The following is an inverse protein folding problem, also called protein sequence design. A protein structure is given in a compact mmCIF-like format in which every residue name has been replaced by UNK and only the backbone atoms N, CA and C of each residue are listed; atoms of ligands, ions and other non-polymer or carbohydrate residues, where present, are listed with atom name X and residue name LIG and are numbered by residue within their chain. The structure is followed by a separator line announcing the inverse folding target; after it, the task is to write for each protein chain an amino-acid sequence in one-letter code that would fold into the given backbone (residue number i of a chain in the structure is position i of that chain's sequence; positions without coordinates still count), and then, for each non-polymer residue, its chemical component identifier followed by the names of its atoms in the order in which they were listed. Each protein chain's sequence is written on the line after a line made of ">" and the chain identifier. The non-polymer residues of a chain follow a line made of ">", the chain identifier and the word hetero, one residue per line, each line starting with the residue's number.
data_IF_355954829223
#
_entry.id   IF_355954829223
#
_cell.length_a   1.000
_cell.length_b   1.000
_cell.length_c   1.000
_cell.angle_alpha   90.00
_cell.angle_beta   90.00
_cell.angle_gamma   90.00
#
_symmetry.space_group_name_H-M   'P 1'
#
loop_
_entity.id
_entity.type
_entity.pdbx_description
1 polymer ?
#
# COMPACT_ATOMS: atom_id res chain seq x y z
N UNK A 1 -5.77 -2.98 12.49
CA UNK A 1 -7.38 -2.50 13.09
C UNK A 1 -8.08 -2.64 11.75
N UNK A 2 -8.58 -4.19 11.46
CA UNK A 2 -9.46 -4.47 10.37
C UNK A 2 -11.05 -4.64 11.65
N UNK A 3 -11.75 -4.44 11.40
CA UNK A 3 -13.13 -5.16 12.21
C UNK A 3 -13.38 -6.57 11.63
N UNK A 4 -14.15 -6.99 11.82
CA UNK A 4 -14.19 -8.71 11.74
C UNK A 4 -14.19 -9.18 9.70
N UNK A 5 -12.88 -9.89 10.07
CA UNK A 5 -13.00 -10.13 8.58
C UNK A 5 -14.10 -11.03 7.66
N UNK A 6 -14.67 -11.81 8.70
CA UNK A 6 -15.66 -12.58 8.16
C UNK A 6 -15.23 -14.13 8.04
N UNK A 7 -15.60 -14.54 6.90
CA UNK A 7 -14.63 -15.44 5.91
C UNK A 7 -13.42 -15.07 5.09
N UNK A 8 -13.05 -13.63 5.10
CA UNK A 8 -11.89 -13.45 4.65
C UNK A 8 -10.69 -13.98 4.75
N UNK A 9 -9.37 -14.84 4.21
CA UNK A 9 -8.33 -15.14 4.51
C UNK A 9 -7.07 -14.46 4.57
N UNK A 10 -6.50 -13.38 5.41
CA UNK A 10 -5.29 -12.54 4.92
C UNK A 10 -4.01 -13.20 5.37
N UNK A 11 -3.01 -12.55 4.40
CA UNK A 11 -1.80 -12.98 4.33
C UNK A 11 -0.80 -11.83 4.15
N UNK A 12 -0.25 -11.88 4.87
CA UNK A 12 1.16 -11.06 5.28
C UNK A 12 2.14 -11.29 5.26
N UNK A 13 3.40 -11.03 4.32
CA UNK A 13 5.15 -10.86 4.00
C UNK A 13 5.48 -10.54 5.63
N UNK A 14 6.03 -11.88 5.54
CA UNK A 14 6.95 -11.30 7.01
C UNK A 14 8.74 -11.98 6.71
N UNK A 15 9.44 -10.73 7.76
CA UNK A 15 11.02 -11.53 7.62
C UNK A 15 12.08 -10.23 7.63
N UNK A 16 13.15 -10.00 7.13
CA UNK A 16 14.06 -9.20 6.63
C UNK A 16 13.59 -8.46 6.39
N UNK A 17 13.17 -8.19 4.73
CA UNK A 17 12.84 -7.46 3.76
C UNK A 17 11.57 -6.79 3.53
N UNK A 18 10.47 -6.04 4.60
CA UNK A 18 9.75 -5.80 4.42
C UNK A 18 8.73 -5.12 3.43
N UNK A 19 9.66 -4.67 2.33
CA UNK A 19 9.41 -4.13 0.58
C UNK A 19 9.10 -5.45 -0.08
N UNK A 20 10.32 -6.61 -0.02
CA UNK A 20 10.92 -7.28 -1.05
C UNK A 20 9.60 -8.61 -1.47
N UNK A 21 9.16 -8.27 -2.34
CA UNK A 21 8.06 -9.31 -3.21
C UNK A 21 6.88 -9.40 -2.67
N UNK A 22 6.09 -8.40 -2.37
CA UNK A 22 5.27 -8.44 -2.37
C UNK A 22 4.11 -8.88 -3.14
N UNK A 23 4.31 -8.45 -4.68
CA UNK A 23 3.49 -8.73 -5.30
C UNK A 23 3.41 -9.88 -6.10
N UNK A 24 4.92 -10.33 -5.85
CA UNK A 24 5.22 -11.28 -6.30
C UNK A 24 4.22 -12.84 -5.34
N UNK A 25 4.27 -12.37 -4.32
CA UNK A 25 3.62 -13.33 -3.37
C UNK A 25 2.12 -13.10 -3.49
N UNK A 26 1.04 -11.90 -3.86
CA UNK A 26 0.25 -11.71 -4.22
C UNK A 26 -0.32 -12.84 -5.36
N UNK A 27 0.74 -13.04 -6.27
CA UNK A 27 0.35 -13.65 -7.72
C UNK A 27 0.74 -15.15 -7.29
N UNK A 28 1.37 -15.07 -6.11
CA UNK A 28 1.33 -16.22 -5.60
C UNK A 28 -0.01 -17.29 -5.05
N UNK A 29 -1.01 -16.31 -4.24
CA UNK A 29 -2.00 -16.66 -3.46
C UNK A 29 -3.00 -16.63 -4.55
N UNK A 30 -2.76 -15.84 -5.69
CA UNK A 30 -3.41 -15.65 -6.84
C UNK A 30 -3.78 -16.78 -7.58
N UNK A 31 -2.59 -17.37 -7.94
CA UNK A 31 -2.67 -18.05 -8.71
C UNK A 31 -3.17 -19.65 -8.17
N UNK A 32 -3.39 -20.14 -6.50
CA UNK A 32 -3.48 -21.14 -5.72
C UNK A 32 -5.23 -20.64 -5.31
N UNK A 33 -5.55 -20.10 -5.29
CA UNK A 33 -6.96 -18.81 -4.91
C UNK A 33 -8.68 -19.16 -5.91
N UNK A 34 -9.39 -19.55 -5.86
CA UNK A 34 -10.15 -19.82 -6.82
C UNK A 34 -10.88 -18.53 -7.18
N UNK A 35 -10.64 -17.31 -5.96
CA UNK A 35 -11.80 -15.92 -5.85
C UNK A 35 -11.07 -15.08 -6.15
N UNK A 36 -11.13 -13.56 -6.32
CA UNK A 36 -10.83 -12.75 -5.90
C UNK A 36 -9.27 -12.31 -5.54
N UNK A 37 -8.38 -11.94 -5.36
CA UNK A 37 -7.77 -11.73 -4.44
C UNK A 37 -7.24 -9.92 -4.56
N UNK A 38 -6.80 -9.13 -3.18
CA UNK A 38 -6.32 -8.10 -3.23
C UNK A 38 -5.32 -7.57 -2.35
N UNK A 39 -4.45 -6.52 -2.86
CA UNK A 39 -3.56 -6.32 -1.77
C UNK A 39 -2.87 -5.05 -1.94
N UNK A 40 -2.99 -4.64 -0.51
CA UNK A 40 -2.36 -3.17 -0.09
C UNK A 40 -1.27 -3.02 -0.07
N UNK A 41 -0.58 -2.49 -0.75
CA UNK A 41 0.98 -2.07 -0.71
C UNK A 41 1.17 -0.71 -0.74
N UNK A 42 2.56 -0.33 -0.30
CA UNK A 42 2.89 0.71 -0.18
C UNK A 42 3.70 1.54 -1.41
N UNK A 43 3.80 2.84 -1.76
CA UNK A 43 4.64 3.28 -3.19
C UNK A 43 5.99 2.43 -3.28
N UNK A 44 6.87 2.22 -2.48
CA UNK A 44 7.95 2.08 -2.03
C UNK A 44 8.34 0.53 -2.14
N UNK A 45 7.33 -0.32 -1.65
CA UNK A 45 7.27 -1.77 -1.94
C UNK A 45 6.90 -2.07 -3.63
N UNK A 46 5.62 -1.10 -3.82
CA UNK A 46 5.60 -1.29 -5.03
C UNK A 46 6.48 -1.13 -5.97
N UNK A 47 7.04 0.03 -6.06
CA UNK A 47 8.64 0.36 -6.75
C UNK A 47 10.00 -1.07 -6.67
N UNK A 48 10.06 -1.54 -5.55
CA UNK A 48 10.82 -2.23 -5.07
C UNK A 48 10.12 -4.20 -5.80
N UNK A 49 9.04 -3.87 -6.30
CA UNK A 49 8.65 -5.33 -6.52
C UNK A 49 7.87 -4.64 -8.18
N UNK A 50 8.15 -3.95 -8.69
CA UNK A 50 7.40 -3.72 -9.95
C UNK A 50 7.67 -4.49 -11.29
N UNK A 51 8.66 -5.51 -10.83
CA UNK A 51 9.04 -6.37 -12.25
C UNK A 51 7.97 -7.43 -12.17
N UNK A 52 7.07 -7.52 -10.88
CA UNK A 52 6.27 -8.67 -11.21
C UNK A 52 4.84 -8.10 -11.60
N UNK A 53 5.12 -6.64 -11.72
CA UNK A 53 3.83 -6.36 -12.57
C UNK A 53 3.09 -6.91 -14.12
N UNK A 54 4.50 -7.06 -14.83
CA UNK A 54 4.69 -8.13 -15.88
C UNK A 54 3.98 -9.29 -15.69
N UNK A 55 4.36 -10.02 -14.87
CA UNK A 55 3.85 -11.23 -14.25
C UNK A 55 2.88 -11.42 -14.29
N UNK A 56 2.18 -10.64 -13.54
CA UNK A 56 0.63 -9.99 -13.48
C UNK A 56 -0.22 -9.81 -14.54
N UNK A 57 0.42 -9.39 -15.45
CA UNK A 57 -0.33 -8.48 -16.96
C UNK A 57 -0.36 -9.91 -17.79
N UNK A 58 0.33 -10.72 -17.78
CA UNK A 58 0.47 -11.84 -18.19
C UNK A 58 -0.29 -13.19 -17.95
N UNK A 59 -0.83 -13.10 -16.75
CA UNK A 59 -1.30 -13.98 -16.29
C UNK A 59 -2.27 -14.22 -16.31
N UNK A 60 -3.10 -12.70 -16.39
CA UNK A 60 -4.38 -12.38 -16.36
C UNK A 60 -5.29 -12.50 -15.15
N UNK A 61 -4.41 -13.08 -14.03
CA UNK A 61 -4.98 -13.27 -12.75
C UNK A 61 -6.19 -12.24 -12.12
N UNK A 62 -6.93 -12.25 -11.77
CA UNK A 62 -8.12 -11.57 -10.85
C UNK A 62 -7.25 -11.10 -9.14
N UNK A 63 -6.53 -10.49 -9.56
CA UNK A 63 -5.64 -9.35 -8.68
C UNK A 63 -5.28 -8.15 -8.69
N UNK A 64 -6.39 -7.60 -7.70
CA UNK A 64 -6.43 -6.28 -7.53
C UNK A 64 -5.15 -5.43 -6.64
N UNK A 65 -4.80 -4.48 -6.89
CA UNK A 65 -3.72 -4.12 -6.12
C UNK A 65 -3.77 -1.97 -6.03
N UNK A 66 -4.15 -2.37 -4.37
CA UNK A 66 -4.17 -0.91 -3.57
C UNK A 66 -2.84 -0.55 -3.82
N UNK A 67 -2.25 0.48 -4.62
CA UNK A 67 -1.13 1.09 -4.10
C UNK A 67 -1.36 2.49 -3.14
N UNK A 68 -1.47 2.26 -2.03
CA UNK A 68 -0.62 3.58 -0.98
C UNK A 68 0.47 4.52 -1.52
N UNK A 69 0.25 5.66 -1.79
CA UNK A 69 1.39 6.15 -2.24
C UNK A 69 1.48 7.44 -2.16
N UNK A 70 2.10 7.86 -1.01
CA UNK A 70 3.08 8.95 -0.21
C UNK A 70 4.30 9.72 -0.59
N UNK A 71 4.64 9.12 -1.42
CA UNK A 71 5.81 9.43 -2.40
C UNK A 71 7.11 9.19 -1.61
N UNK A 72 7.80 8.32 -0.88
CA UNK A 72 8.66 7.50 -0.45
C UNK A 72 8.49 7.00 0.79
N UNK A 73 9.24 6.88 1.99
CA UNK A 73 9.54 6.41 3.39
C UNK A 73 8.93 6.69 4.45
N UNK A 74 7.42 7.06 4.58
CA UNK A 74 6.48 7.66 5.50
C UNK A 74 6.81 6.89 6.96
N UNK A 75 6.72 5.97 6.88
CA UNK A 75 7.30 5.07 8.01
C UNK A 75 8.78 5.85 8.97
N UNK A 76 9.57 6.85 8.31
CA UNK A 76 10.13 6.96 8.79
C UNK A 76 9.56 8.69 9.31
N UNK A 77 8.56 8.99 9.20
CA UNK A 77 8.07 10.11 9.52
C UNK A 77 7.88 9.63 10.98
N UNK A 78 7.45 9.18 11.69
CA UNK A 78 6.92 8.30 12.77
C UNK A 78 8.19 8.42 14.06
N UNK A 79 9.37 8.24 13.51
CA UNK A 79 10.62 8.08 14.37
C UNK A 79 11.52 9.30 14.68
N UNK A 80 12.01 9.47 15.75
CA UNK A 80 12.90 10.06 16.24
C UNK A 80 13.46 11.28 15.68
N UNK A 81 14.26 10.25 14.06
CA UNK A 81 15.13 11.23 13.11
C UNK A 81 14.39 11.66 12.80
N UNK A 82 13.03 11.96 12.47
CA UNK A 82 12.20 13.40 11.64
C UNK A 82 12.51 14.33 12.54
N UNK A 83 12.43 14.59 13.84
CA UNK A 83 13.03 15.70 14.42
C UNK A 83 14.45 16.15 14.98
N UNK A 84 15.08 15.18 14.83
CA UNK A 84 16.45 15.79 15.39
C UNK A 84 17.58 15.90 13.99
N UNK A 85 17.29 15.22 12.58
CA UNK A 85 17.45 15.15 11.43
C UNK A 85 17.01 16.27 10.63
N UNK A 86 18.42 17.22 10.14
CA UNK A 86 17.94 18.75 9.53
C UNK A 86 16.67 18.42 8.39
N UNK A 87 16.19 18.87 7.64
CA UNK A 87 14.81 18.51 6.81
C UNK A 87 15.43 18.22 5.63
N UNK A 88 16.50 18.84 4.62
CA UNK A 88 16.87 18.24 3.57
C UNK A 88 17.73 16.87 3.70
N UNK A 89 18.94 16.45 4.61
CA UNK A 89 19.37 15.43 5.49
C UNK A 89 17.79 14.38 5.12
N UNK A 90 17.21 14.63 6.13
CA UNK A 90 16.21 13.51 6.30
C UNK A 90 14.94 13.04 5.18
N UNK A 91 14.93 14.14 4.17
CA UNK A 91 14.35 14.10 2.36
C UNK A 91 15.25 12.81 2.40
N UNK A 92 16.59 13.50 1.99
CA UNK A 92 17.86 12.52 1.18
C UNK A 92 17.71 11.04 1.73
N UNK A 93 17.82 10.96 2.86
CA UNK A 93 18.25 9.56 3.35
C UNK A 93 17.02 8.91 4.14
N UNK A 94 15.80 9.31 4.12
CA UNK A 94 14.56 8.34 4.87
C UNK A 94 13.34 8.57 3.98
N UNK A 95 13.17 9.85 3.89
CA UNK A 95 12.09 10.17 2.92
C UNK A 95 11.50 9.72 1.61
N UNK A 96 12.95 9.64 0.65
CA UNK A 96 13.52 9.33 -0.68
C UNK A 96 12.36 9.40 -1.13
N UNK A 97 11.75 11.14 -1.50
CA UNK A 97 10.82 11.09 -2.70
C UNK A 97 11.20 10.57 -4.20
N UNK A 98 10.12 9.88 -4.72
CA UNK A 98 10.49 9.46 -6.09
C UNK A 98 9.56 9.50 -7.10
N UNK A 99 8.45 10.59 -6.82
CA UNK A 99 8.32 11.52 -7.99
C UNK A 99 7.72 10.26 -9.16
N UNK A 100 6.99 8.97 -8.57
CA UNK A 100 6.63 7.80 -9.73
C UNK A 100 5.18 8.00 -9.88
N UNK A 101 4.73 7.75 -10.82
CA UNK A 101 3.63 7.77 -11.41
C UNK A 101 3.02 6.34 -11.42
N UNK A 102 2.33 5.61 -10.27
CA UNK A 102 2.03 4.41 -10.63
C UNK A 102 1.49 3.79 -11.37
N UNK A 103 0.10 4.97 -11.77
CA UNK A 103 -1.16 4.15 -13.14
C UNK A 103 -0.22 4.82 -14.76
N UNK A 104 0.83 5.27 -14.58
CA UNK A 104 1.87 5.16 -15.73
C UNK A 104 2.86 3.66 -15.28
N UNK A 105 3.04 3.74 -14.95
CA UNK A 105 3.75 2.37 -14.22
C UNK A 105 2.98 1.25 -14.45
N UNK A 106 1.90 1.06 -13.93
CA UNK A 106 1.11 -0.07 -14.18
C UNK A 106 0.81 -0.40 -15.75
N UNK A 107 0.29 0.80 -16.24
CA UNK A 107 -0.28 0.76 -17.28
C UNK A 107 1.29 0.35 -18.76
N UNK A 108 2.49 1.01 -18.17
CA UNK A 108 3.33 0.28 -19.55
C UNK A 108 4.39 -1.30 -19.03
N UNK A 109 3.41 -1.60 -18.26
CA UNK A 109 3.39 -3.02 -17.65
C UNK A 109 1.98 -3.81 -18.60
N UNK A 110 1.28 -3.51 -19.07
CA UNK A 110 -0.16 -3.58 -19.43
C UNK A 110 -1.37 -3.96 -18.66
N UNK A 111 -1.25 -3.24 -17.51
CA UNK A 111 -2.45 -3.49 -16.18
C UNK A 111 -3.45 -1.91 -16.28
N UNK A 112 -4.54 -2.74 -16.48
CA UNK A 112 -5.49 -1.46 -16.26
C UNK A 112 -4.90 -0.27 -14.65
N UNK A 113 -5.07 0.66 -14.36
CA UNK A 113 -4.74 1.35 -13.71
C UNK A 113 -6.05 2.59 -13.83
N UNK A 114 -5.81 3.08 -12.53
CA UNK A 114 -6.76 4.27 -12.00
C UNK A 114 -5.94 4.72 -10.57
N UNK A 115 -6.44 6.43 -10.88
CA UNK A 115 -5.84 6.99 -9.44
C UNK A 115 -7.03 7.43 -9.06
N UNK A 116 -7.83 6.87 -7.77
CA UNK A 116 -8.49 7.11 -6.78
C UNK A 116 -8.83 8.61 -6.56
N UNK A 117 -9.65 9.34 -6.46
CA UNK A 117 -9.72 10.90 -5.52
C UNK A 117 -10.60 10.57 -4.57
N UNK A 118 -11.74 9.70 -4.30
CA UNK A 118 -12.75 9.11 -3.19
C UNK A 118 -12.71 7.96 -3.11
N UNK A 119 -13.22 7.81 -1.96
CA UNK A 119 -13.57 6.52 -1.62
C UNK A 119 -14.23 5.41 -2.54
N UNK A 120 -15.26 6.11 -3.61
CA UNK A 120 -16.06 5.64 -4.95
C UNK A 120 -15.04 5.00 -5.63
N UNK A 121 -14.07 5.66 -5.59
CA UNK A 121 -12.96 5.29 -6.90
C UNK A 121 -12.14 4.08 -6.03
N UNK A 122 -12.03 3.86 -4.73
CA UNK A 122 -11.45 3.11 -4.24
C UNK A 122 -12.38 1.62 -4.68
N UNK A 123 -13.15 1.75 -4.41
CA UNK A 123 -14.65 1.01 -3.76
C UNK A 123 -14.83 -0.08 -5.60
N UNK A 124 -14.72 0.89 -6.30
CA UNK A 124 -14.64 0.65 -8.10
C UNK A 124 -13.59 0.22 -8.70
N UNK A 125 -12.36 0.14 -8.03
CA UNK A 125 -11.06 -0.18 -7.99
C UNK A 125 -11.23 -1.65 -7.47
N UNK A 126 -11.85 -1.84 -6.28
CA UNK A 126 -11.79 -3.24 -5.35
C UNK A 126 -12.69 -4.26 -6.26
N UNK A 127 -14.60 -3.48 -7.08
CA UNK A 127 -14.99 -4.26 -7.65
C UNK A 127 -14.42 -4.48 -9.17
N UNK A 128 -13.53 -3.86 -9.95
CA UNK A 128 -12.83 -4.39 -10.96
C UNK A 128 -11.96 -5.89 -10.94
N UNK A 129 -12.62 -6.67 -12.13
CA UNK A 129 -12.23 -8.19 -12.24
C UNK A 129 -11.59 -7.92 -13.03
N UNK A 130 -9.89 -9.26 -13.12
CA UNK A 130 -9.00 -9.19 -13.71
C UNK A 130 -8.14 -8.37 -12.57
N UNK A 131 -6.85 -8.22 -13.61
CA UNK A 131 -5.47 -7.25 -13.10
C UNK A 131 -5.88 -6.39 -13.04
N UNK A 132 -5.36 -5.13 -12.16
CA UNK A 132 -5.98 -3.68 -11.85
C UNK A 132 -5.40 -2.97 -10.98
N UNK A 133 -5.11 -2.20 -10.77
CA UNK A 133 -3.93 -1.09 -10.41
C UNK A 133 -4.80 0.17 -9.79
N UNK A 134 -5.16 -0.17 -8.71
CA UNK A 134 -5.62 1.57 -7.75
C UNK A 134 -4.66 2.24 -7.03
N UNK A 135 -4.50 3.35 -7.30
CA UNK A 135 -3.54 4.24 -6.60
C UNK A 135 -4.58 5.08 -5.63
N UNK A 136 -3.90 5.84 -4.31
CA UNK A 136 -4.55 6.32 -3.53
C UNK A 136 -3.11 7.35 -3.19
N UNK A 137 -3.60 8.26 -3.73
CA UNK A 137 -2.23 9.61 -2.84
C UNK A 137 -2.42 9.63 -1.38
N UNK A 138 -1.97 10.05 -0.69
CA UNK A 138 -2.39 10.30 0.69
C UNK A 138 -0.72 11.53 0.61
N UNK A 139 -0.70 11.59 2.23
CA UNK A 139 0.22 13.13 2.67
C UNK A 139 1.14 12.36 3.82
N UNK A 140 2.47 12.43 3.93
CA UNK A 140 2.97 11.51 5.15
C UNK A 140 2.96 12.29 6.77
N UNK A 141 2.75 13.78 6.60
CA UNK A 141 2.35 14.60 7.41
C UNK A 141 1.30 14.38 7.91
N UNK A 142 -0.19 14.24 7.47
CA UNK A 142 -1.24 13.76 7.46
C UNK A 142 -1.84 12.81 8.08
N UNK A 143 -0.81 11.53 7.40
CA UNK A 143 -0.83 9.99 7.75
C UNK A 143 -0.62 9.28 9.38
N UNK A 144 1.10 10.75 9.65
CA UNK A 144 1.53 10.67 11.15
C UNK A 144 0.23 11.14 12.16
N UNK A 145 -0.13 12.45 11.73
CA UNK A 145 -0.94 12.94 12.35
C UNK A 145 -2.70 12.19 12.84
N UNK A 146 -3.38 11.04 11.54
CA UNK A 146 -4.09 10.45 11.65
C UNK A 146 -3.62 9.32 12.77
N UNK A 147 -2.57 8.95 12.47
CA UNK A 147 -2.47 7.62 13.44
C UNK A 147 -2.44 8.31 14.97
N UNK A 148 -1.83 8.74 15.23
CA UNK A 148 -1.53 10.11 16.53
C UNK A 148 -3.09 10.27 17.36
N UNK A 149 -3.93 10.70 16.49
CA UNK A 149 -5.21 10.68 16.50
C UNK A 149 -5.56 9.20 16.84
N UNK A 150 -5.64 8.18 16.26
CA UNK A 150 -5.97 6.51 16.61
C UNK A 150 -5.37 6.25 17.60
N UNK A 151 -4.22 6.51 17.66
CA UNK A 151 -3.34 6.10 19.35
C UNK A 151 -3.94 6.44 20.46
N UNK A 152 -4.22 7.67 20.53
CA UNK A 152 -5.10 8.44 21.10
C UNK A 152 -6.31 7.68 21.76
N UNK A 153 -7.09 7.84 20.66
CA UNK A 153 -8.44 7.30 21.03
C UNK A 153 -8.25 5.48 21.87
N UNK A 154 -7.86 4.86 21.00
CA UNK A 154 -7.09 3.52 21.89
C UNK A 154 -7.01 4.08 23.14
N UNK A 155 -6.01 4.89 23.24
CA UNK A 155 -5.39 4.80 24.95
C UNK A 155 -6.71 5.28 25.59
N UNK A 156 -6.93 6.17 25.31
CA UNK A 156 -8.51 6.62 25.89
C UNK A 156 -9.59 5.56 26.64
N UNK A 157 -10.00 4.87 25.24
CA UNK A 157 -10.95 3.49 25.70
C UNK A 157 -10.42 2.69 26.61
N UNK A 158 -9.13 2.58 26.48
CA UNK A 158 -8.48 1.52 27.16
C UNK A 158 -8.30 2.04 29.09
N UNK A 159 -8.28 2.95 29.13
CA UNK A 159 -8.39 3.72 30.37
C UNK A 159 -9.79 3.59 30.70
N UNK A 160 -10.68 3.79 30.17
CA UNK A 160 -12.20 4.00 30.40
C UNK A 160 -13.03 2.62 30.67
N UNK A 161 -11.96 1.87 30.38
CA UNK A 161 -12.64 0.35 30.51
C UNK A 161 -13.57 -0.16 29.42
N UNK A 162 -13.56 0.48 28.50
CA UNK A 162 -14.37 0.13 27.12
C UNK A 162 -13.56 -0.99 26.29
#
# INVERSE_FOLDING_TARGET
>A
FGGPLGTRRVFSNRGANGIDGVIATAIGVATEHSGPVGVVIGDVATLHDSSSLAALARRGLDLRILVVDNDGGGIFHHLPQKTVVDPRSFELLYGTPHGTDFAMLATAHGLTARVARSRDDVQVGAGTTGPHVTVVKTDRERDVAAHRDMHKAVADALRDGR
#
